data_IF_438967823021
#
_entry.id   IF_438967823021
#
_cell.length_a   1.000
_cell.length_b   1.000
_cell.length_c   1.000
_cell.angle_alpha   90.00
_cell.angle_beta   90.00
_cell.angle_gamma   90.00
#
_symmetry.space_group_name_H-M   'P 1'
#
loop_
_entity.id
_entity.type
_entity.pdbx_description
1 polymer ?
#
# COMPACT_ATOMS: atom_id res chain seq x y z
N UNK A 1 0.62 96.48 -15.37
CA UNK A 1 2.28 96.34 -15.08
C UNK A 1 2.14 94.97 -14.70
N UNK A 2 2.76 94.62 -15.25
CA UNK A 2 4.04 94.02 -17.00
C UNK A 2 4.38 92.99 -17.23
N UNK A 3 5.05 92.90 -19.03
CA UNK A 3 5.39 92.09 -19.41
C UNK A 3 5.53 90.70 -19.31
N UNK A 4 5.50 89.68 -20.23
CA UNK A 4 6.05 89.56 -21.41
C UNK A 4 5.53 88.23 -22.18
N UNK A 5 5.38 88.18 -23.78
CA UNK A 5 6.00 86.98 -24.52
C UNK A 5 5.30 86.02 -24.81
N UNK A 6 4.88 85.74 -26.09
CA UNK A 6 4.35 84.47 -26.90
C UNK A 6 5.29 84.31 -27.72
N UNK A 7 5.46 82.79 -28.32
CA UNK A 7 4.65 81.79 -28.44
C UNK A 7 5.46 80.43 -28.49
N UNK A 8 4.83 79.57 -28.14
CA UNK A 8 5.79 78.63 -29.16
C UNK A 8 5.24 76.94 -29.08
N UNK A 9 5.00 76.25 -30.06
CA UNK A 9 4.38 74.82 -30.19
C UNK A 9 5.06 73.70 -29.76
N UNK A 10 4.65 72.70 -28.60
CA UNK A 10 5.01 71.70 -28.45
C UNK A 10 4.54 70.56 -29.22
N UNK A 11 4.82 69.92 -30.18
CA UNK A 11 4.87 68.40 -30.97
C UNK A 11 5.11 67.51 -29.97
N UNK A 12 4.19 66.22 -29.87
CA UNK A 12 4.59 65.62 -29.20
C UNK A 12 5.97 64.74 -29.80
N UNK A 13 6.40 63.86 -28.94
CA UNK A 13 8.27 63.20 -29.12
C UNK A 13 7.98 61.63 -30.00
N UNK A 14 6.79 61.42 -30.03
CA UNK A 14 7.01 59.71 -30.77
C UNK A 14 7.23 59.66 -31.87
N UNK A 15 7.32 60.89 -33.07
CA UNK A 15 7.96 60.66 -34.44
C UNK A 15 9.42 61.32 -34.25
N UNK A 16 10.36 61.08 -33.27
CA UNK A 16 11.25 61.25 -33.38
C UNK A 16 12.73 60.24 -33.54
N UNK A 17 12.16 59.17 -33.13
CA UNK A 17 12.92 58.16 -33.13
C UNK A 17 13.12 57.23 -34.13
N UNK A 18 12.04 57.47 -34.99
CA UNK A 18 11.70 56.46 -36.25
C UNK A 18 12.73 57.60 -37.52
N UNK A 19 12.67 58.68 -37.66
CA UNK A 19 13.68 59.35 -38.80
C UNK A 19 14.83 59.46 -38.28
N UNK A 20 15.50 59.53 -37.37
CA UNK A 20 17.14 59.54 -36.90
C UNK A 20 17.69 57.73 -37.22
N UNK A 21 16.67 56.72 -36.81
CA UNK A 21 16.91 55.71 -37.70
C UNK A 21 16.53 55.38 -39.02
N UNK A 22 16.11 56.02 -39.78
CA UNK A 22 16.07 56.18 -41.58
C UNK A 22 17.57 56.96 -41.55
N UNK A 23 17.65 58.32 -41.22
CA UNK A 23 18.83 58.71 -41.50
C UNK A 23 20.03 58.11 -41.37
N UNK A 24 20.13 57.57 -40.63
CA UNK A 24 21.41 56.50 -39.90
C UNK A 24 21.55 55.39 -41.48
N UNK A 25 20.45 55.08 -41.83
CA UNK A 25 20.78 53.81 -42.69
C UNK A 25 21.32 54.24 -43.86
N UNK A 26 20.72 55.77 -44.66
CA UNK A 26 21.23 55.90 -45.84
C UNK A 26 22.44 56.31 -46.14
N UNK A 27 23.42 56.70 -44.79
CA UNK A 27 25.03 56.88 -45.12
C UNK A 27 26.03 56.07 -44.88
N UNK A 28 25.73 54.90 -44.49
CA UNK A 28 26.97 54.09 -44.11
C UNK A 28 27.23 53.54 -45.70
N UNK A 29 26.69 53.66 -46.76
CA UNK A 29 27.45 53.53 -48.09
C UNK A 29 28.48 54.01 -48.67
N UNK A 30 29.45 53.83 -48.01
CA UNK A 30 30.31 55.07 -49.00
C UNK A 30 31.74 54.70 -47.72
N UNK A 31 33.06 53.22 -47.92
CA UNK A 31 34.18 53.05 -47.80
C UNK A 31 34.20 52.03 -47.34
N UNK A 32 34.43 51.45 -49.07
CA UNK A 32 35.40 50.17 -48.96
C UNK A 32 36.48 50.03 -50.02
N UNK A 33 37.67 50.67 -49.58
CA UNK A 33 38.93 50.27 -50.69
C UNK A 33 38.89 48.69 -50.58
N UNK A 34 39.28 48.68 -51.76
CA UNK A 34 39.52 47.12 -52.12
C UNK A 34 40.64 46.54 -51.67
N UNK A 35 39.80 45.11 -50.48
CA UNK A 35 40.06 44.46 -50.32
C UNK A 35 39.13 42.94 -49.91
N UNK A 36 39.31 41.98 -51.41
CA UNK A 36 38.11 41.38 -50.80
C UNK A 36 38.26 40.02 -49.62
N UNK A 37 37.92 40.52 -48.42
CA UNK A 37 37.62 39.92 -47.23
C UNK A 37 36.78 38.75 -47.50
N UNK A 38 37.09 37.68 -48.38
CA UNK A 38 36.66 36.37 -48.35
C UNK A 38 35.88 35.79 -46.97
N UNK A 39 34.96 36.35 -46.25
CA UNK A 39 34.05 35.55 -44.81
C UNK A 39 33.75 34.05 -45.31
N UNK A 40 34.37 33.49 -44.28
CA UNK A 40 33.73 31.79 -44.39
C UNK A 40 32.51 31.62 -44.25
N UNK A 41 31.69 31.37 -44.79
CA UNK A 41 30.30 30.93 -44.73
C UNK A 41 30.11 29.08 -43.95
N UNK A 42 29.38 29.04 -43.01
CA UNK A 42 29.44 27.64 -42.45
C UNK A 42 27.95 27.18 -43.12
N UNK A 43 28.22 25.60 -43.26
CA UNK A 43 27.12 25.12 -43.75
C UNK A 43 25.90 24.60 -42.69
N UNK A 44 24.69 24.80 -42.50
CA UNK A 44 24.11 24.30 -41.63
C UNK A 44 23.04 23.42 -41.84
N UNK A 45 22.76 22.17 -41.58
CA UNK A 45 21.39 21.77 -42.08
C UNK A 45 19.96 21.85 -41.03
N UNK A 46 19.08 22.74 -41.48
CA UNK A 46 17.31 22.76 -41.00
C UNK A 46 16.53 21.43 -40.32
N UNK A 47 16.40 21.29 -39.78
CA UNK A 47 15.02 20.20 -39.37
C UNK A 47 14.28 20.08 -40.15
N UNK A 48 14.31 21.10 -41.59
CA UNK A 48 13.37 20.68 -42.41
C UNK A 48 14.09 19.69 -43.52
N UNK A 49 15.59 19.65 -43.45
CA UNK A 49 16.61 19.02 -44.37
C UNK A 49 17.36 19.80 -45.24
N UNK A 50 16.80 21.45 -45.57
CA UNK A 50 17.64 22.05 -46.03
C UNK A 50 19.11 22.63 -45.61
N UNK A 51 19.68 22.61 -46.55
CA UNK A 51 21.24 23.09 -46.34
C UNK A 51 20.97 24.73 -47.08
N UNK A 52 21.60 25.41 -45.55
CA UNK A 52 21.62 26.74 -45.81
C UNK A 52 23.52 27.27 -45.59
N UNK A 53 23.18 27.93 -45.87
CA UNK A 53 25.17 28.70 -46.08
C UNK A 53 24.97 30.20 -44.81
N UNK A 54 25.33 29.83 -43.66
CA UNK A 54 25.23 31.24 -42.80
C UNK A 54 26.82 31.56 -42.44
N UNK A 55 26.85 33.13 -42.24
CA UNK A 55 27.73 34.12 -41.83
C UNK A 55 28.09 33.91 -40.26
N UNK A 56 29.48 33.90 -39.82
CA UNK A 56 29.87 33.38 -38.58
C UNK A 56 29.00 34.41 -37.17
N UNK A 57 29.00 35.63 -37.67
CA UNK A 57 27.74 35.95 -36.55
C UNK A 57 26.74 35.50 -36.48
N UNK A 58 26.08 35.41 -38.23
CA UNK A 58 24.80 34.62 -37.47
C UNK A 58 24.68 33.07 -37.01
N UNK A 59 25.82 32.23 -36.95
CA UNK A 59 26.05 31.09 -36.30
C UNK A 59 25.98 31.24 -34.90
N UNK A 60 26.81 32.07 -34.57
CA UNK A 60 27.30 32.18 -32.85
C UNK A 60 25.78 32.72 -32.46
N UNK A 61 25.05 33.52 -33.21
CA UNK A 61 23.88 33.76 -32.75
C UNK A 61 22.60 32.88 -33.00
N UNK A 62 22.67 32.03 -33.80
CA UNK A 62 21.73 30.88 -33.64
C UNK A 62 21.70 29.78 -32.43
N UNK A 63 23.46 29.71 -32.05
CA UNK A 63 23.69 28.81 -31.59
C UNK A 63 23.50 29.46 -29.63
N UNK A 64 23.33 30.68 -29.61
CA UNK A 64 23.35 31.15 -28.82
C UNK A 64 21.66 31.15 -27.95
N UNK A 65 20.72 31.40 -29.31
CA UNK A 65 19.33 30.89 -29.19
C UNK A 65 19.23 29.78 -28.93
N UNK A 66 19.89 28.45 -29.60
CA UNK A 66 19.84 27.25 -29.12
C UNK A 66 20.11 26.85 -27.30
N UNK A 67 21.46 27.13 -27.40
CA UNK A 67 21.34 27.51 -25.77
C UNK A 67 20.69 27.82 -24.74
N UNK A 68 19.73 28.86 -25.29
CA UNK A 68 18.87 29.34 -24.56
C UNK A 68 17.43 28.40 -24.12
N UNK A 69 16.81 27.86 -25.58
CA UNK A 69 15.75 27.66 -25.83
C UNK A 69 16.25 25.70 -24.97
N UNK A 70 17.60 25.29 -24.89
CA UNK A 70 17.64 24.18 -24.18
C UNK A 70 17.84 24.63 -22.84
N UNK A 71 17.97 25.65 -21.98
CA UNK A 71 18.13 25.97 -21.08
C UNK A 71 16.59 25.67 -20.59
N UNK A 72 15.91 26.35 -21.41
CA UNK A 72 14.51 26.73 -20.60
C UNK A 72 13.76 25.50 -20.67
N UNK A 73 13.84 24.37 -21.40
CA UNK A 73 13.18 23.31 -21.79
C UNK A 73 14.23 22.43 -20.85
N UNK A 74 14.96 22.45 -20.26
CA UNK A 74 15.50 21.82 -18.83
C UNK A 74 14.95 22.34 -17.80
N UNK A 75 15.03 23.58 -17.53
CA UNK A 75 13.87 24.48 -16.47
C UNK A 75 12.66 23.90 -16.28
N UNK A 76 12.14 23.20 -17.60
CA UNK A 76 10.76 22.46 -17.79
C UNK A 76 10.70 21.06 -17.37
N UNK A 77 11.89 20.53 -17.66
CA UNK A 77 12.07 19.16 -17.09
C UNK A 77 12.03 19.12 -15.81
N UNK A 78 13.40 20.09 -15.42
CA UNK A 78 13.33 19.96 -13.69
C UNK A 78 12.22 20.05 -13.04
N UNK A 79 11.02 21.02 -13.63
CA UNK A 79 9.79 21.46 -12.38
C UNK A 79 8.85 20.35 -12.59
N UNK A 80 8.68 19.37 -13.94
CA UNK A 80 7.74 18.28 -14.03
C UNK A 80 7.98 17.16 -13.17
N UNK A 81 9.75 17.23 -13.02
CA UNK A 81 10.24 15.70 -12.28
C UNK A 81 10.42 15.78 -10.81
N UNK A 82 10.54 17.19 -9.97
CA UNK A 82 10.00 17.84 -9.13
C UNK A 82 8.68 17.68 -8.72
N UNK A 83 7.70 17.78 -9.82
CA UNK A 83 6.23 17.76 -9.42
C UNK A 83 5.64 16.34 -9.38
N UNK A 84 6.31 15.09 -9.55
CA UNK A 84 6.59 13.55 -10.24
C UNK A 84 7.00 13.10 -8.71
N UNK A 85 8.22 13.55 -8.38
CA UNK A 85 9.14 13.49 -7.13
C UNK A 85 8.45 13.59 -5.85
N UNK A 86 7.56 15.06 -6.18
CA UNK A 86 6.43 14.78 -4.81
C UNK A 86 4.94 14.03 -5.23
N UNK A 87 4.64 13.72 -6.22
CA UNK A 87 3.38 12.73 -5.88
C UNK A 87 3.76 11.71 -5.98
N UNK A 88 5.07 10.84 -6.23
CA UNK A 88 5.32 9.73 -5.79
C UNK A 88 5.63 9.86 -4.06
N UNK A 89 6.45 11.06 -3.49
CA UNK A 89 7.25 10.78 -2.56
C UNK A 89 5.28 10.39 -1.32
N UNK A 90 4.39 11.57 -1.96
CA UNK A 90 3.17 11.10 -0.89
C UNK A 90 2.20 9.95 -0.77
N UNK A 91 2.38 8.98 -2.44
CA UNK A 91 1.85 8.39 -3.01
C UNK A 91 2.63 6.92 -2.25
N UNK A 92 3.83 6.98 -1.58
CA UNK A 92 4.99 6.08 -0.54
C UNK A 92 4.74 6.18 0.56
N UNK A 93 4.24 7.52 0.83
CA UNK A 93 3.94 7.66 2.29
C UNK A 93 2.42 7.18 2.86
N UNK A 94 1.53 7.23 1.62
CA UNK A 94 -0.10 6.51 2.19
C UNK A 94 0.16 5.46 1.39
N UNK A 95 0.98 4.64 0.82
CA UNK A 95 0.71 3.18 0.43
C UNK A 95 1.51 2.48 1.87
N UNK A 96 2.47 3.39 2.27
CA UNK A 96 3.36 2.98 3.78
C UNK A 96 3.06 3.25 4.43
N UNK A 97 2.22 3.96 5.10
CA UNK A 97 0.91 4.55 6.33
C UNK A 97 -0.16 3.09 5.96
N UNK A 98 -0.49 3.36 4.59
CA UNK A 98 -1.36 1.86 4.63
C UNK A 98 -0.59 0.00 5.20
N UNK A 99 0.26 0.05 4.63
CA UNK A 99 0.88 -1.22 4.91
C UNK A 99 1.41 -1.53 6.69
N UNK A 100 1.60 -0.01 7.17
CA UNK A 100 1.85 -0.12 8.51
C UNK A 100 0.46 -0.56 9.36
N UNK A 101 -0.19 0.05 8.69
CA UNK A 101 -1.55 0.17 9.45
C UNK A 101 -2.07 -0.95 9.01
N UNK A 102 -2.05 -1.81 7.88
CA UNK A 102 -2.40 -3.00 8.05
C UNK A 102 -1.58 -4.21 8.34
N UNK A 103 -0.46 -4.32 8.64
CA UNK A 103 0.56 -5.13 9.08
C UNK A 103 0.32 -4.87 11.02
N UNK A 104 -0.23 -3.98 11.27
CA UNK A 104 -0.45 -3.63 12.81
C UNK A 104 -2.10 -4.38 13.19
N UNK A 105 -2.97 -3.95 11.91
CA UNK A 105 -3.81 -4.95 12.16
C UNK A 105 -3.75 -6.40 12.29
N UNK A 106 -2.66 -6.88 11.54
CA UNK A 106 -2.36 -8.39 11.57
C UNK A 106 -1.82 -8.67 12.24
N UNK A 107 -0.68 -8.01 12.76
CA UNK A 107 0.21 -7.94 14.00
C UNK A 107 -0.73 -8.13 15.07
N UNK A 108 -1.74 -7.30 15.41
CA UNK A 108 -2.52 -6.86 16.73
C UNK A 108 -3.58 -7.79 16.44
N UNK A 109 -3.63 -9.16 15.54
CA UNK A 109 -4.48 -10.16 15.61
C UNK A 109 -4.04 -10.87 16.37
N UNK A 110 -2.72 -11.12 16.76
CA UNK A 110 -1.85 -11.85 17.32
C UNK A 110 -1.26 -11.26 19.06
N UNK A 111 -1.82 -10.11 19.14
CA UNK A 111 -1.61 -9.47 20.27
C UNK A 111 -2.42 -9.06 21.11
N UNK A 112 -3.55 -9.81 21.46
CA UNK A 112 -4.52 -9.47 22.42
C UNK A 112 -3.70 -9.47 24.26
N UNK A 113 -2.97 -8.90 24.56
CA UNK A 113 -2.91 -8.89 25.75
C UNK A 113 -2.53 -7.41 26.48
N UNK A 114 -2.36 -6.22 26.29
CA UNK A 114 -1.89 -5.09 27.06
C UNK A 114 -2.99 -4.29 27.67
N UNK A 115 -3.08 -4.25 28.91
CA UNK A 115 -4.65 -3.73 29.76
C UNK A 115 -3.89 -1.98 30.18
N UNK A 116 -5.34 -1.58 29.62
CA UNK A 116 -5.14 -0.04 29.94
C UNK A 116 -6.65 0.05 30.77
N UNK A 117 -6.27 -0.74 32.01
CA UNK A 117 -7.54 0.00 32.89
C UNK A 117 -7.28 1.43 33.67
N UNK A 118 -8.13 2.16 33.04
CA UNK A 118 -9.53 3.37 34.32
C UNK A 118 -10.26 4.16 33.79
N UNK A 119 -11.30 3.13 33.32
CA UNK A 119 -12.49 3.99 33.42
C UNK A 119 -13.22 3.33 32.36
N UNK A 120 -14.12 1.96 32.89
CA UNK A 120 -15.12 1.10 32.71
C UNK A 120 -14.51 -0.54 33.47
N UNK A 121 -14.70 -0.64 34.33
CA UNK A 121 -14.65 -2.14 35.12
C UNK A 121 -14.20 -3.23 33.93
N UNK A 122 -12.89 -3.30 33.39
CA UNK A 122 -12.45 -3.95 32.78
C UNK A 122 -12.21 -5.40 33.97
N UNK A 123 -12.47 -6.07 34.16
CA UNK A 123 -11.97 -7.36 34.39
C UNK A 123 -10.75 -8.07 33.72
N UNK A 124 -9.60 -7.60 33.65
CA UNK A 124 -8.95 -8.62 32.75
C UNK A 124 -8.87 -9.85 33.48
N UNK A 125 -9.99 -10.40 33.00
CA UNK A 125 -9.81 -12.21 32.86
C UNK A 125 -8.24 -12.37 33.05
N UNK A 126 -7.58 -12.82 33.23
CA UNK A 126 -6.08 -13.37 33.09
C UNK A 126 -6.29 -14.52 32.49
N UNK A 127 -5.85 -15.02 31.16
CA UNK A 127 -6.04 -15.92 30.54
C UNK A 127 -4.86 -17.34 30.35
N UNK A 128 -5.19 -18.05 30.16
CA UNK A 128 -4.29 -19.25 30.07
C UNK A 128 -4.00 -19.51 28.81
N UNK A 129 -3.33 -20.77 28.23
CA UNK A 129 -3.59 -21.40 26.83
C UNK A 129 -3.32 -23.11 27.66
N UNK A 130 -4.25 -23.87 26.98
CA UNK A 130 -3.96 -25.33 27.51
C UNK A 130 -3.67 -26.53 25.46
N UNK A 131 -2.76 -26.89 26.25
CA UNK A 131 -2.06 -28.10 24.93
C UNK A 131 -2.92 -29.02 25.26
N UNK A 132 -3.90 -29.54 24.27
CA UNK A 132 -4.44 -30.41 24.07
C UNK A 132 -3.54 -31.65 22.88
N UNK A 133 -3.19 -32.84 23.23
CA UNK A 133 -2.45 -34.19 22.62
C UNK A 133 -3.35 -35.29 22.67
N UNK A 134 -3.85 -36.09 21.69
CA UNK A 134 -4.25 -37.44 21.92
C UNK A 134 -3.67 -38.04 20.91
N UNK A 135 -4.00 -39.65 20.89
CA UNK A 135 -3.39 -40.34 20.66
C UNK A 135 -4.47 -41.27 18.95
N UNK A 136 -5.61 -40.38 18.64
CA UNK A 136 -6.66 -40.96 17.89
C UNK A 136 -6.68 -39.63 17.04
N UNK A 137 -6.86 -39.45 15.61
CA UNK A 137 -7.22 -38.41 14.87
C UNK A 137 -8.64 -37.74 14.91
N UNK A 138 -8.82 -36.88 14.43
CA UNK A 138 -10.37 -36.58 14.61
C UNK A 138 -10.95 -36.51 15.35
N UNK A 139 -10.68 -36.77 16.93
CA UNK A 139 -11.89 -36.43 17.91
C UNK A 139 -11.82 -35.29 18.17
N UNK A 140 -13.27 -34.97 18.96
CA UNK A 140 -14.00 -33.79 18.96
C UNK A 140 -13.35 -33.62 20.03
N UNK A 141 -13.04 -31.95 20.14
CA UNK A 141 -12.64 -31.73 21.40
C UNK A 141 -13.48 -30.42 22.13
N UNK A 142 -13.86 -30.55 23.72
CA UNK A 142 -14.66 -30.19 24.62
C UNK A 142 -13.92 -29.48 25.31
N UNK A 143 -14.66 -28.24 25.83
CA UNK A 143 -13.92 -27.40 26.94
C UNK A 143 -15.15 -26.98 27.92
N UNK A 144 -15.07 -27.49 29.17
CA UNK A 144 -16.26 -26.87 30.14
C UNK A 144 -17.60 -27.55 29.11
N UNK A 145 -17.44 -28.41 28.48
CA UNK A 145 -18.84 -28.66 27.79
C UNK A 145 -19.47 -28.61 26.54
N UNK A 146 -19.03 -27.52 26.23
CA UNK A 146 -18.59 -27.05 24.87
C UNK A 146 -17.70 -27.56 23.56
N UNK A 147 -18.48 -27.85 22.81
CA UNK A 147 -17.84 -27.97 21.42
C UNK A 147 -16.67 -27.30 21.21
N UNK A 148 -15.51 -27.32 21.11
CA UNK A 148 -14.59 -26.50 19.88
C UNK A 148 -14.84 -26.64 18.74
N UNK A 149 -14.39 -25.86 18.15
CA UNK A 149 -14.17 -25.84 16.21
C UNK A 149 -12.75 -26.72 15.98
N UNK A 150 -11.91 -27.33 17.36
CA UNK A 150 -10.82 -28.09 16.98
C UNK A 150 -11.18 -29.54 17.11
N UNK A 151 -10.17 -30.04 16.18
CA UNK A 151 -10.02 -32.06 16.22
C UNK A 151 -8.74 -32.00 16.35
N UNK A 152 -8.53 -33.46 17.41
CA UNK A 152 -7.15 -33.92 17.55
C UNK A 152 -6.27 -34.38 16.23
N UNK A 153 -5.04 -33.93 16.65
CA UNK A 153 -4.27 -34.37 15.83
C UNK A 153 -3.26 -35.11 16.19
N UNK A 154 -2.49 -36.30 15.74
CA UNK A 154 -1.57 -37.22 16.05
C UNK A 154 -0.15 -36.62 15.66
N UNK A 155 -0.09 -35.48 14.28
CA UNK A 155 0.92 -35.01 13.93
C UNK A 155 0.84 -33.39 14.23
N UNK A 156 -0.31 -33.16 15.09
CA UNK A 156 -0.41 -31.66 15.37
C UNK A 156 -0.58 -31.41 16.70
N UNK A 157 -0.31 -30.81 17.85
CA UNK A 157 -0.56 -30.35 18.96
C UNK A 157 -1.83 -28.78 18.51
N UNK A 158 -2.62 -29.31 19.28
CA UNK A 158 -3.79 -28.48 19.36
C UNK A 158 -3.62 -27.17 20.55
N UNK A 159 -3.78 -26.06 20.30
CA UNK A 159 -4.00 -25.27 21.24
C UNK A 159 -5.01 -24.60 21.50
N UNK A 160 -5.51 -24.30 23.16
CA UNK A 160 -7.38 -23.46 22.97
C UNK A 160 -6.07 -22.64 23.84
N UNK A 161 -6.51 -21.65 22.97
CA UNK A 161 -6.04 -19.97 22.97
C UNK A 161 -7.48 -18.88 23.95
N UNK A 162 -6.79 -18.59 24.91
CA UNK A 162 -7.70 -17.64 25.49
C UNK A 162 -8.40 -18.00 26.35
N UNK A 163 -8.44 -19.16 27.45
CA UNK A 163 -8.45 -20.26 28.04
C UNK A 163 -8.92 -18.90 29.55
N UNK A 164 -10.12 -18.86 30.34
CA UNK A 164 -10.05 -18.04 31.77
C UNK A 164 -9.13 -19.13 32.62
N UNK A 165 -8.68 -18.00 33.80
CA UNK A 165 -7.91 -18.95 34.44
C UNK A 165 -8.96 -19.77 35.60
N UNK A 166 -8.64 -21.03 35.61
CA UNK A 166 -9.48 -21.55 36.95
C UNK A 166 -9.13 -22.93 36.79
N UNK A 167 -10.26 -23.60 37.10
CA UNK A 167 -10.35 -24.99 36.40
C UNK A 167 -11.21 -25.24 35.95
N UNK A 168 -10.79 -25.66 34.44
CA UNK A 168 -11.54 -26.16 33.18
C UNK A 168 -11.29 -27.65 33.14
N UNK A 169 -12.83 -28.22 32.45
CA UNK A 169 -12.53 -29.56 32.02
C UNK A 169 -12.84 -29.77 30.55
N UNK A 170 -11.42 -30.84 30.66
CA UNK A 170 -11.37 -30.70 28.93
C UNK A 170 -11.80 -32.37 28.53
N UNK A 171 -12.79 -32.49 27.58
CA UNK A 171 -12.88 -33.46 27.53
C UNK A 171 -12.58 -33.71 25.86
N UNK A 172 -12.72 -35.04 25.23
CA UNK A 172 -12.06 -35.80 23.92
C UNK A 172 -13.16 -36.84 23.52
N UNK A 173 -14.10 -36.74 22.16
CA UNK A 173 -14.72 -37.52 22.05
C UNK A 173 -14.61 -38.27 20.50
N UNK A 174 -14.53 -39.46 20.16
CA UNK A 174 -14.85 -40.20 19.19
C UNK A 174 -15.56 -41.08 18.92
N UNK A 175 -16.46 -40.96 18.04
CA UNK A 175 -17.31 -42.22 17.57
C UNK A 175 -16.17 -43.52 17.51
N UNK A 176 -16.74 -44.57 17.93
CA UNK A 176 -16.11 -45.90 18.48
C UNK A 176 -15.21 -46.17 19.57
N UNK A 177 -15.01 -45.12 19.94
CA UNK A 177 -13.80 -44.55 21.49
C UNK A 177 -14.96 -44.51 22.61
N UNK A 178 -14.18 -45.07 23.65
CA UNK A 178 -14.83 -44.15 24.94
C UNK A 178 -14.37 -42.62 25.46
N UNK A 179 -15.48 -42.16 25.93
CA UNK A 179 -14.90 -40.56 25.77
C UNK A 179 -13.90 -40.34 27.02
N UNK A 180 -13.38 -39.48 27.04
CA UNK A 180 -12.36 -39.36 27.91
C UNK A 180 -12.18 -37.60 28.91
N UNK A 181 -12.29 -37.52 29.66
CA UNK A 181 -12.26 -36.14 30.76
C UNK A 181 -11.09 -36.03 31.35
N UNK A 182 -10.50 -34.79 31.33
CA UNK A 182 -9.64 -34.20 32.54
C UNK A 182 -9.68 -32.91 33.00
N UNK A 183 -9.63 -32.64 34.20
CA UNK A 183 -9.82 -31.65 34.88
C UNK A 183 -8.16 -31.05 35.11
N UNK A 184 -8.20 -29.88 34.75
CA UNK A 184 -6.91 -28.77 34.19
C UNK A 184 -7.01 -27.65 35.25
N UNK A 185 -6.16 -27.01 35.54
CA UNK A 185 -6.16 -26.08 36.25
C UNK A 185 -5.31 -24.85 35.52
N UNK A 186 -5.51 -24.09 34.92
CA UNK A 186 -5.17 -22.84 34.04
C UNK A 186 -4.72 -22.11 34.95
N UNK A 187 -3.45 -21.66 34.63
CA UNK A 187 -2.65 -20.63 35.23
C UNK A 187 -2.26 -19.54 33.77
N UNK A 188 -2.42 -18.22 34.77
CA UNK A 188 -2.15 -17.08 33.66
C UNK A 188 -0.90 -17.22 33.19
N UNK A 189 -1.06 -16.56 31.68
CA UNK A 189 -0.09 -16.92 30.82
C UNK A 189 0.55 -18.15 30.95
N UNK A 190 0.34 -18.76 31.03
CA UNK A 190 0.79 -20.12 30.67
C UNK A 190 0.52 -21.17 29.76
N UNK A 191 1.27 -22.35 29.61
CA UNK A 191 0.59 -23.39 29.00
C UNK A 191 0.70 -24.37 29.66
N UNK A 192 -0.90 -25.28 29.45
CA UNK A 192 -0.51 -26.21 30.52
C UNK A 192 -1.19 -27.41 29.09
N UNK A 193 -0.40 -28.62 29.26
CA UNK A 193 -0.62 -30.20 28.31
C UNK A 193 -1.36 -31.30 28.91
N UNK A 194 -2.48 -31.14 28.55
CA UNK A 194 -3.37 -32.46 28.41
C UNK A 194 -3.01 -33.62 27.55
N UNK A 195 -2.35 -34.96 28.04
CA UNK A 195 -2.34 -36.09 27.34
C UNK A 195 -3.48 -37.09 27.37
N UNK A 196 -4.25 -37.38 26.35
CA UNK A 196 -5.62 -38.44 26.22
C UNK A 196 -5.12 -39.75 25.46
N UNK A 197 -4.98 -40.88 26.09
CA UNK A 197 -5.23 -41.93 25.33
C UNK A 197 -6.43 -42.77 24.75
N UNK A 198 -7.03 -42.58 24.04
CA UNK A 198 -8.38 -43.16 23.92
C UNK A 198 -8.28 -44.74 23.74
N UNK A 199 -9.40 -45.27 24.45
CA UNK A 199 -9.40 -46.91 24.48
C UNK A 199 -10.84 -47.24 23.21
N UNK A 200 -10.47 -47.88 22.30
CA UNK A 200 -11.56 -48.20 21.44
C UNK A 200 -13.27 -48.61 22.44
N UNK A 201 -14.22 -48.47 22.15
CA UNK A 201 -15.34 -48.56 22.74
C UNK A 201 -15.64 -50.39 22.21
N UNK A 202 -15.35 -51.65 22.98
CA UNK A 202 -15.76 -52.95 22.31
C UNK A 202 -17.02 -52.83 21.96
N UNK A 203 -17.39 -52.94 21.20
CA UNK A 203 -18.43 -52.99 20.42
C UNK A 203 -19.61 -53.52 21.15
N UNK A 204 -21.13 -53.19 21.37
CA UNK A 204 -22.09 -54.09 22.21
C UNK A 204 -22.05 -55.51 21.51
N UNK A 205 -21.80 -56.48 21.89
CA UNK A 205 -21.93 -58.09 21.72
C UNK A 205 -23.29 -57.50 20.53
N UNK A 206 -23.34 -58.83 19.88
CA UNK A 206 -24.59 -58.16 18.31
C UNK A 206 -26.04 -58.28 19.06
N UNK A 207 -26.52 -57.22 19.26
CA UNK A 207 -28.01 -57.40 20.09
C UNK A 207 -28.70 -58.01 18.69
N UNK A 208 -29.02 -59.47 18.81
CA UNK A 208 -29.74 -60.30 17.43
C UNK A 208 -30.49 -58.94 16.49
N UNK A 209 -30.43 -59.65 15.56
CA UNK A 209 -30.56 -59.16 13.95
C UNK A 209 -32.36 -59.15 14.61
N UNK A 210 -33.04 -58.06 15.13
CA UNK A 210 -34.66 -58.53 14.16
C UNK A 210 -34.90 -58.55 13.27
N UNK A 211 -34.86 -59.88 12.83
CA UNK A 211 -35.67 -60.50 12.14
C UNK A 211 -37.29 -59.82 11.83
N UNK A 212 -37.42 -59.54 10.32
CA UNK A 212 -39.04 -58.65 10.32
C UNK A 212 -39.18 -60.35 10.86
N UNK A 213 -40.24 -60.08 11.82
CA UNK A 213 -41.12 -61.43 12.10
C UNK A 213 -42.63 -60.91 11.67
N UNK A 214 -43.09 -61.76 10.75
CA UNK A 214 -44.96 -61.37 10.01
C UNK A 214 -45.61 -61.33 11.16
N UNK A 215 -46.43 -61.15 11.07
CA UNK A 215 -48.16 -61.65 11.50
C UNK A 215 -48.13 -60.53 12.82
N UNK A 216 -49.07 -59.79 12.94
CA UNK A 216 -50.20 -59.81 14.16
C UNK A 216 -51.28 -58.98 13.31
N UNK A 217 -52.43 -59.46 12.37
CA UNK A 217 -53.67 -60.02 12.75
C UNK A 217 -54.51 -59.07 13.86
N UNK A 218 -55.34 -58.42 12.83
CA UNK A 218 -56.76 -57.69 13.39
C UNK A 218 -57.52 -57.70 14.78
N UNK A 219 -58.31 -56.86 15.01
CA UNK A 219 -59.46 -56.68 15.72
C UNK A 219 -60.16 -56.10 14.87
N UNK A 220 -61.42 -56.87 14.73
CA UNK A 220 -62.50 -56.60 14.10
C UNK A 220 -63.65 -56.09 15.80
N UNK A 221 -64.80 -55.73 14.78
CA UNK A 221 -65.80 -55.24 15.84
C UNK A 221 -66.16 -53.46 15.73
N UNK A 222 -67.38 -52.92 15.15
CA UNK A 222 -68.61 -53.56 14.75
C UNK A 222 -68.79 -53.28 13.38
#
# INVERSE_FOLDING_TARGET
MESTLKPETEKDPENKLNETQQLKTINSEQSDTGTRKRERLYKIKRTSGEIEYVTPQQLKELNRQKALRKHEENKRKRARNKKIAIASMVIFLVVSCYLTLWLFKKYNSNSSQQNDNNSAVLATESVGRIKVVADVDGAAIYLDGELTSQVTDNIKDILLDDVPIGIHSVGVAMPGYLTDSTKVEVVANQIVSVTFNLKPQSEPKPTAAIKPDRTTTTPRVC
#
